data_IF_649011293584
#
_entry.id   IF_649011293584
#
_cell.length_a   1.000
_cell.length_b   1.000
_cell.length_c   1.000
_cell.angle_alpha   90.00
_cell.angle_beta   90.00
_cell.angle_gamma   90.00
#
_symmetry.space_group_name_H-M   'P 1'
#
loop_
_entity.id
_entity.type
_entity.pdbx_description
1 polymer ?
#
# COMPACT_ATOMS: atom_id res chain seq x y z
N UNK A 1 -28.00 -17.46 -11.23
CA UNK A 1 -26.74 -17.27 -12.33
C UNK A 1 -26.35 -16.25 -13.50
N UNK A 2 -25.34 -15.46 -12.87
CA UNK A 2 -25.63 -13.96 -14.13
C UNK A 2 -25.43 -14.31 -15.59
N UNK A 3 -26.08 -13.10 -15.79
CA UNK A 3 -25.87 -12.98 -17.51
C UNK A 3 -25.49 -11.83 -17.79
N UNK A 4 -25.29 -11.21 -19.25
CA UNK A 4 -25.08 -10.53 -20.02
C UNK A 4 -25.65 -9.13 -19.53
N UNK A 5 -26.89 -9.22 -18.79
CA UNK A 5 -27.77 -8.34 -18.01
C UNK A 5 -27.56 -7.31 -16.89
N UNK A 6 -26.63 -8.48 -16.27
CA UNK A 6 -25.88 -8.07 -14.97
C UNK A 6 -24.72 -7.16 -14.74
N UNK A 7 -23.96 -7.40 -16.49
CA UNK A 7 -22.79 -7.00 -16.68
C UNK A 7 -22.57 -5.55 -16.49
N UNK A 8 -21.66 -4.69 -15.50
CA UNK A 8 -21.44 -3.58 -15.63
C UNK A 8 -20.32 -3.28 -17.33
N UNK A 9 -20.64 -1.93 -17.72
CA UNK A 9 -19.74 -1.34 -18.65
C UNK A 9 -18.64 -1.16 -18.51
N UNK A 10 -17.86 -1.41 -18.99
CA UNK A 10 -16.24 -1.64 -18.75
C UNK A 10 -15.84 0.17 -18.61
N UNK A 11 -15.11 0.02 -17.34
CA UNK A 11 -14.15 1.67 -17.21
C UNK A 11 -13.28 1.84 -18.81
N UNK A 12 -13.67 2.39 -19.86
CA UNK A 12 -12.90 2.94 -20.70
C UNK A 12 -12.61 3.78 -21.27
N UNK A 13 -11.64 4.08 -21.98
CA UNK A 13 -11.96 5.53 -22.79
C UNK A 13 -11.26 5.61 -24.30
N UNK A 14 -11.80 5.94 -25.56
CA UNK A 14 -10.89 6.15 -26.56
C UNK A 14 -9.62 7.37 -26.31
N UNK A 15 -9.69 8.46 -25.02
CA UNK A 15 -8.70 9.10 -24.77
C UNK A 15 -7.42 8.48 -24.32
N UNK A 16 -7.62 7.00 -23.39
CA UNK A 16 -6.04 6.52 -23.15
C UNK A 16 -5.58 5.65 -24.35
N UNK A 17 -6.11 5.41 -25.09
CA UNK A 17 -5.29 5.36 -27.00
C UNK A 17 -4.87 6.21 -27.50
N UNK A 18 -4.90 8.00 -27.53
CA UNK A 18 -4.52 8.53 -28.03
C UNK A 18 -3.07 8.96 -27.40
N UNK A 19 -2.32 8.57 -27.99
CA UNK A 19 -0.77 8.87 -27.28
C UNK A 19 -0.54 8.28 -25.42
N UNK A 20 -0.67 6.96 -25.71
CA UNK A 20 -0.68 6.65 -24.15
C UNK A 20 0.34 6.50 -23.99
N UNK A 21 0.91 6.48 -22.23
CA UNK A 21 2.43 6.34 -21.59
C UNK A 21 3.11 4.63 -22.54
N UNK A 22 4.41 4.70 -22.76
CA UNK A 22 4.69 4.12 -23.25
C UNK A 22 4.36 1.83 -23.03
N UNK A 23 4.52 2.02 -21.74
CA UNK A 23 4.60 1.25 -20.26
C UNK A 23 3.10 0.37 -20.85
N UNK A 24 2.25 1.71 -20.39
CA UNK A 24 0.44 1.33 -20.56
C UNK A 24 0.64 0.89 -21.88
N UNK A 25 0.31 1.40 -22.81
CA UNK A 25 0.12 1.01 -24.43
C UNK A 25 0.78 -0.18 -24.60
N UNK A 26 1.78 -0.78 -24.50
CA UNK A 26 2.44 -2.08 -24.24
C UNK A 26 1.82 -3.46 -23.80
N UNK A 27 1.40 -2.70 -22.36
CA UNK A 27 -0.07 -3.81 -21.86
C UNK A 27 -1.24 -3.66 -22.52
N UNK A 28 -1.68 -2.88 -22.72
CA UNK A 28 -3.05 -2.77 -23.81
C UNK A 28 -2.66 -4.10 -24.88
N UNK A 29 -1.69 -4.05 -25.59
CA UNK A 29 -1.20 -4.64 -26.34
C UNK A 29 -1.07 -5.90 -26.28
N UNK A 30 -0.70 -6.35 -24.68
CA UNK A 30 -0.55 -7.85 -24.95
C UNK A 30 -1.88 -8.71 -25.25
N UNK A 31 -1.27 -9.86 -25.04
CA UNK A 31 -2.88 -10.85 -25.67
C UNK A 31 -3.43 -11.27 -24.77
N UNK A 32 -3.44 -10.85 -23.15
CA UNK A 32 -4.73 -11.16 -22.18
C UNK A 32 -5.67 -9.61 -22.10
N UNK A 33 -5.08 -8.92 -22.04
CA UNK A 33 -5.54 -7.27 -22.00
C UNK A 33 -6.22 -6.83 -23.82
N UNK A 34 -5.61 -7.29 -25.01
CA UNK A 34 -6.56 -7.47 -26.07
C UNK A 34 -7.91 -8.62 -25.95
N UNK A 35 -7.76 -9.60 -25.67
CA UNK A 35 -8.36 -10.59 -25.21
C UNK A 35 -9.81 -9.89 -24.39
N UNK A 36 -9.50 -9.59 -23.23
CA UNK A 36 -10.71 -8.94 -22.24
C UNK A 36 -11.06 -7.41 -22.81
N UNK A 37 -10.11 -6.49 -24.26
CA UNK A 37 -11.09 -5.87 -25.02
C UNK A 37 -12.28 -6.20 -25.97
N UNK A 38 -12.36 -7.25 -26.09
CA UNK A 38 -13.51 -7.77 -27.33
C UNK A 38 -14.78 -8.12 -26.01
N UNK A 39 -16.01 -7.86 -26.53
CA UNK A 39 -17.48 -7.75 -25.99
C UNK A 39 -17.38 -9.09 -25.74
N UNK A 40 -17.16 -9.93 -26.58
CA UNK A 40 -17.58 -11.46 -26.96
C UNK A 40 -16.97 -12.11 -25.66
N UNK A 41 -15.61 -11.77 -25.16
CA UNK A 41 -14.77 -12.40 -23.86
C UNK A 41 -15.37 -12.11 -22.91
N UNK A 42 -15.84 -10.72 -22.60
CA UNK A 42 -16.13 -10.26 -21.35
C UNK A 42 -18.00 -10.76 -21.14
N UNK A 43 -18.69 -11.14 -21.83
CA UNK A 43 -20.06 -11.41 -21.82
C UNK A 43 -19.62 -12.92 -21.27
N UNK A 44 -18.46 -13.70 -21.72
CA UNK A 44 -18.67 -14.83 -20.84
C UNK A 44 -17.81 -15.10 -19.47
N UNK A 45 -16.70 -14.34 -19.48
CA UNK A 45 -15.65 -14.19 -18.22
C UNK A 45 -16.19 -13.21 -17.06
N UNK A 46 -17.15 -12.10 -17.14
CA UNK A 46 -17.50 -11.37 -15.98
C UNK A 46 -18.72 -12.17 -15.52
N UNK A 47 -19.72 -12.65 -16.16
CA UNK A 47 -20.67 -13.44 -15.42
C UNK A 47 -20.11 -14.60 -14.48
N UNK A 48 -19.42 -14.69 -15.20
CA UNK A 48 -18.81 -16.20 -14.60
C UNK A 48 -17.67 -15.81 -13.28
N UNK A 49 -16.90 -14.99 -13.38
CA UNK A 49 -16.18 -13.94 -12.36
C UNK A 49 -17.20 -13.42 -11.00
N UNK A 50 -18.17 -12.93 -11.03
CA UNK A 50 -19.47 -12.77 -10.36
C UNK A 50 -20.31 -13.90 -9.81
N UNK A 51 -19.98 -14.61 -10.48
CA UNK A 51 -20.57 -16.15 -9.89
C UNK A 51 -19.43 -16.48 -9.35
N UNK A 52 -18.37 -16.47 -8.91
CA UNK A 52 -17.52 -17.01 -8.14
C UNK A 52 -17.35 -16.36 -6.63
N UNK A 53 -17.18 -14.81 -7.03
CA UNK A 53 -17.87 -13.71 -5.99
C UNK A 53 -18.62 -14.23 -5.23
N UNK A 54 -20.17 -14.50 -5.48
CA UNK A 54 -21.39 -14.67 -5.02
C UNK A 54 -21.34 -16.57 -4.44
N UNK A 55 -20.08 -17.32 -5.28
CA UNK A 55 -20.02 -18.75 -3.95
C UNK A 55 -18.93 -18.58 -3.25
N UNK A 56 -18.13 -17.28 -3.30
CA UNK A 56 -17.11 -16.74 -1.82
C UNK A 56 -18.40 -16.53 -0.68
N UNK A 57 -19.06 -15.76 -1.21
CA UNK A 57 -20.19 -14.93 -0.24
C UNK A 57 -21.17 -16.06 1.13
N UNK A 58 -21.75 -16.58 -0.31
CA UNK A 58 -22.42 -18.08 0.20
C UNK A 58 -21.32 -19.25 1.12
N UNK A 59 -19.84 -19.03 0.58
CA UNK A 59 -19.18 -19.83 1.49
C UNK A 59 -19.13 -19.28 2.92
N UNK A 60 -18.61 -17.66 2.91
CA UNK A 60 -18.56 -17.06 4.31
C UNK A 60 -19.97 -17.32 5.11
N UNK A 61 -20.81 -17.10 4.72
CA UNK A 61 -22.35 -17.41 5.18
C UNK A 61 -22.27 -18.78 5.93
N UNK A 62 -21.31 -19.67 5.19
CA UNK A 62 -21.43 -20.73 5.92
C UNK A 62 -20.48 -21.04 7.02
N UNK A 63 -19.23 -19.99 6.80
CA UNK A 63 -18.42 -20.43 7.70
C UNK A 63 -18.67 -19.25 9.05
N UNK A 64 -19.61 -18.32 8.89
CA UNK A 64 -19.86 -16.77 9.68
C UNK A 64 -21.25 -18.01 10.76
N UNK A 65 -22.26 -18.52 10.12
CA UNK A 65 -22.92 -19.32 10.87
C UNK A 65 -22.26 -20.66 11.89
N UNK A 66 -21.14 -21.16 11.26
CA UNK A 66 -20.52 -22.09 12.30
C UNK A 66 -20.02 -21.27 13.06
N UNK A 67 -19.16 -20.29 13.27
CA UNK A 67 -18.67 -19.48 13.93
C UNK A 67 -19.60 -19.09 15.06
N UNK A 68 -20.68 -18.83 15.14
CA UNK A 68 -22.19 -18.15 15.46
C UNK A 68 -22.60 -19.56 16.57
N UNK A 69 -22.56 -20.59 15.60
CA UNK A 69 -23.16 -21.87 16.34
C UNK A 69 -22.45 -22.52 17.28
N UNK A 70 -21.01 -21.94 17.39
CA UNK A 70 -19.70 -22.04 18.00
C UNK A 70 -19.22 -21.42 19.26
N UNK A 71 -20.24 -20.23 19.19
CA UNK A 71 -19.56 -19.13 20.07
C UNK A 71 -18.59 -18.35 20.08
N UNK A 72 -18.20 -18.63 18.55
CA UNK A 72 -16.26 -18.33 18.33
C UNK A 72 -16.35 -16.83 18.12
N UNK A 73 -17.80 -15.45 17.42
CA UNK A 73 -17.91 -14.67 17.14
C UNK A 73 -17.00 -13.74 18.11
N UNK A 74 -17.84 -14.01 19.63
CA UNK A 74 -17.36 -12.68 20.08
C UNK A 74 -15.81 -12.83 20.76
N UNK A 75 -14.94 -13.84 19.82
CA UNK A 75 -13.74 -13.75 20.52
C UNK A 75 -12.56 -13.97 19.09
N UNK A 76 -13.37 -13.90 18.12
CA UNK A 76 -12.65 -13.94 16.30
C UNK A 76 -12.32 -12.74 16.03
N UNK A 77 -11.37 -11.81 15.21
CA UNK A 77 -11.38 -10.97 15.22
C UNK A 77 -11.48 -11.41 13.22
N UNK A 78 -12.09 -10.97 12.42
CA UNK A 78 -12.64 -11.36 11.09
C UNK A 78 -11.77 -10.36 10.56
N UNK A 79 -10.76 -10.73 9.38
CA UNK A 79 -10.21 -9.93 8.28
C UNK A 79 -10.38 -10.90 7.13
N UNK A 80 -11.06 -9.39 6.19
CA UNK A 80 -11.81 -10.09 4.51
C UNK A 80 -10.69 -9.50 3.66
N UNK A 81 -10.00 -9.37 2.83
CA UNK A 81 -9.61 -8.81 1.86
C UNK A 81 -9.33 -9.67 0.50
N UNK A 82 -8.46 -8.60 -0.29
CA UNK A 82 -7.94 -9.18 -1.54
C UNK A 82 -6.49 -9.00 -1.91
N UNK A 83 -5.62 -9.33 -2.47
CA UNK A 83 -4.54 -9.32 -2.51
C UNK A 83 -4.30 -7.93 -4.17
N UNK A 84 -4.79 -8.42 -4.88
CA UNK A 84 -5.26 -7.26 -5.81
C UNK A 84 -6.68 -7.34 -6.14
N UNK A 85 -7.09 -6.42 -7.32
CA UNK A 85 -8.08 -6.55 -8.05
C UNK A 85 -8.16 -7.07 -9.88
N UNK A 86 -8.80 -6.66 -10.19
CA UNK A 86 -8.90 -7.35 -12.21
C UNK A 86 -9.12 -6.35 -12.68
N UNK A 87 -8.42 -6.00 -14.17
CA UNK A 87 -9.16 -5.14 -15.09
C UNK A 87 -10.57 -5.69 -15.85
N UNK A 88 -10.64 -7.05 -16.32
CA UNK A 88 -11.87 -7.43 -16.76
C UNK A 88 -12.31 -6.30 -18.40
N UNK A 89 -11.65 -6.25 -18.51
CA UNK A 89 -11.19 -4.80 -19.75
C UNK A 89 -11.32 -3.49 -19.32
N UNK A 90 -11.40 -3.06 -18.34
CA UNK A 90 -11.27 -2.03 -17.84
C UNK A 90 -9.79 -1.15 -18.31
N UNK A 91 -9.52 0.14 -18.49
CA UNK A 91 -8.46 0.79 -19.91
C UNK A 91 -7.89 -0.03 -20.42
N UNK A 92 -8.85 -0.86 -21.41
CA UNK A 92 -8.32 -1.61 -22.43
C UNK A 92 -8.23 -2.79 -21.82
N UNK A 93 -7.27 -3.05 -20.88
CA UNK A 93 -6.18 -3.70 -19.93
C UNK A 93 -7.51 -5.02 -19.22
N UNK A 94 -6.63 -6.18 -19.51
CA UNK A 94 -6.75 -7.40 -18.68
C UNK A 94 -5.46 -7.82 -17.26
N UNK A 95 -5.89 -8.69 -16.74
CA UNK A 95 -5.09 -8.94 -15.76
C UNK A 95 -4.97 -7.83 -14.48
N UNK A 96 -3.94 -7.82 -14.18
CA UNK A 96 -3.91 -6.73 -12.67
C UNK A 96 -2.77 -5.85 -12.27
N UNK A 97 -1.65 -5.86 -13.33
CA UNK A 97 -0.19 -5.58 -13.69
C UNK A 97 0.29 -4.21 -13.63
N UNK A 98 -1.10 -3.14 -13.66
CA UNK A 98 -0.68 -1.37 -13.34
C UNK A 98 -1.26 -0.75 -12.42
N UNK A 99 -1.55 0.11 -11.97
CA UNK A 99 -2.15 0.42 -10.84
C UNK A 99 -3.37 1.63 -10.29
N UNK A 100 -4.16 1.14 -11.81
CA UNK A 100 -5.26 2.26 -11.44
C UNK A 100 -6.21 1.21 -10.55
N UNK A 101 -7.61 2.12 -9.80
CA UNK A 101 -8.27 1.99 -9.00
C UNK A 101 -9.14 0.20 -8.94
N UNK A 102 -9.04 -0.47 -10.36
CA UNK A 102 -9.81 -2.19 -10.80
C UNK A 102 -8.59 -3.13 -10.10
N UNK A 103 -7.27 -2.26 -9.91
CA UNK A 103 -6.33 -3.45 -9.28
C UNK A 103 -5.30 -3.04 -8.26
N UNK A 104 -5.02 -2.16 -8.16
CA UNK A 104 -4.39 -1.72 -7.08
C UNK A 104 -5.17 -1.27 -5.34
N UNK A 105 -6.86 -1.00 -5.57
CA UNK A 105 -7.63 -0.61 -4.21
C UNK A 105 -8.47 -1.84 -4.10
N UNK A 106 -7.83 -2.46 -2.86
CA UNK A 106 -8.72 -3.72 -2.58
C UNK A 106 -9.96 -3.40 -2.15
N UNK A 107 -10.68 -4.27 -1.86
CA UNK A 107 -11.67 -4.38 -0.51
C UNK A 107 -11.01 -4.65 0.76
N UNK A 108 -11.05 -4.25 1.63
CA UNK A 108 -11.01 -4.72 2.87
C UNK A 108 -11.89 -4.10 4.40
N UNK A 109 -12.38 -5.45 4.85
CA UNK A 109 -13.29 -5.26 5.93
C UNK A 109 -12.27 -5.92 7.38
N UNK A 110 -12.47 -5.17 8.31
CA UNK A 110 -12.18 -5.85 9.64
C UNK A 110 -13.16 -5.93 10.90
N UNK A 111 -13.16 -7.04 11.19
CA UNK A 111 -14.43 -7.32 12.46
C UNK A 111 -13.73 -7.30 13.50
N UNK A 112 -13.35 -6.59 14.23
CA UNK A 112 -13.17 -6.63 15.80
C UNK A 112 -14.06 -6.83 16.66
N UNK A 113 -13.99 -8.18 17.25
CA UNK A 113 -15.19 -8.12 18.46
C UNK A 113 -15.14 -7.65 19.92
N UNK A 114 -13.73 -6.76 20.26
CA UNK A 114 -13.72 -6.03 21.47
C UNK A 114 -15.01 -5.13 21.36
N UNK A 115 -15.75 -4.94 22.95
CA UNK A 115 -16.56 -3.54 22.93
C UNK A 115 -15.68 -2.36 22.42
N UNK A 116 -14.22 -2.60 22.47
CA UNK A 116 -13.36 -1.21 22.20
C UNK A 116 -13.83 -0.66 20.60
N UNK A 117 -14.12 -1.34 20.18
CA UNK A 117 -14.88 -1.14 18.24
C UNK A 117 -16.02 -0.98 18.21
N UNK A 118 -17.08 -0.81 19.36
CA UNK A 118 -18.64 -0.60 19.08
C UNK A 118 -19.04 0.62 18.49
N UNK A 119 -17.94 1.40 18.76
CA UNK A 119 -18.50 2.89 17.87
C UNK A 119 -18.33 3.27 16.88
N UNK A 120 -17.22 2.19 15.78
CA UNK A 120 -17.58 2.06 14.34
C UNK A 120 -17.96 1.03 13.48
N UNK A 121 -18.57 0.14 14.90
CA UNK A 121 -19.08 -0.86 13.61
C UNK A 121 -20.21 -0.51 12.72
N UNK A 122 -20.30 -1.03 11.41
CA UNK A 122 -21.22 -0.67 10.64
C UNK A 122 -20.32 0.86 9.74
N UNK A 123 -19.37 1.68 10.26
CA UNK A 123 -18.59 2.59 9.92
C UNK A 123 -18.07 2.21 8.35
N UNK A 124 -17.65 3.58 7.77
CA UNK A 124 -16.51 3.55 6.46
C UNK A 124 -15.63 4.46 6.83
N UNK A 125 -14.08 4.17 6.67
CA UNK A 125 -12.81 5.18 6.82
C UNK A 125 -12.23 5.21 5.36
N UNK A 126 -12.35 6.47 5.52
CA UNK A 126 -11.54 6.95 4.05
C UNK A 126 -10.07 7.22 4.09
N UNK A 127 -9.24 6.95 5.21
CA UNK A 127 -7.97 6.75 5.60
C UNK A 127 -7.16 6.09 4.68
N UNK A 128 -5.77 6.55 4.03
CA UNK A 128 -5.11 5.81 4.08
C UNK A 128 -4.54 4.50 4.34
N UNK A 129 -4.80 3.22 3.69
CA UNK A 129 -4.65 2.54 4.28
C UNK A 129 -3.43 1.32 3.25
N UNK A 130 -2.71 0.38 3.54
CA UNK A 130 -1.70 -0.25 2.67
C UNK A 130 -2.07 -1.70 3.63
N UNK A 131 -1.46 -2.35 1.92
CA UNK A 131 -2.08 -4.01 2.65
C UNK A 131 -1.00 -4.43 3.88
N UNK A 132 0.32 -3.71 3.91
CA UNK A 132 1.62 -4.00 4.82
C UNK A 132 1.13 -3.74 6.28
N UNK A 133 -0.71 -3.33 6.33
CA UNK A 133 -0.95 -2.71 7.84
C UNK A 133 -1.50 -4.34 8.45
N UNK A 134 -1.70 -5.24 7.98
CA UNK A 134 -2.38 -6.10 8.51
C UNK A 134 -1.34 -6.86 9.60
N UNK A 135 -0.03 -6.80 9.36
CA UNK A 135 1.00 -7.74 10.20
C UNK A 135 0.85 -6.69 11.41
N UNK A 136 1.36 -5.02 11.37
CA UNK A 136 1.42 -4.62 12.76
C UNK A 136 0.20 -4.38 13.63
N UNK A 137 -1.61 -4.32 12.92
CA UNK A 137 -1.95 -4.65 13.54
C UNK A 137 -2.72 -5.86 14.16
N UNK A 138 -2.20 -7.05 13.78
CA UNK A 138 -2.30 -8.08 14.64
C UNK A 138 -1.26 -8.42 15.81
N UNK A 139 0.02 -8.01 15.31
CA UNK A 139 1.00 -7.36 16.18
C UNK A 139 0.03 -7.18 17.75
N UNK A 140 -0.47 -5.61 17.24
CA UNK A 140 -0.96 -5.25 18.00
C UNK A 140 -2.28 -5.92 18.82
N UNK A 141 -3.51 -6.16 18.31
CA UNK A 141 -4.26 -6.66 18.37
C UNK A 141 -4.33 -7.42 19.57
N UNK A 142 -3.41 -8.38 19.67
CA UNK A 142 -2.56 -9.56 20.62
C UNK A 142 -1.79 -8.88 21.87
N UNK A 143 -1.90 -7.51 21.57
CA UNK A 143 -0.97 -7.22 22.87
C UNK A 143 0.73 -6.88 22.62
N UNK A 144 1.06 -7.17 21.72
CA UNK A 144 2.27 -7.40 21.66
C UNK A 144 2.74 -5.97 20.95
N UNK A 145 4.41 -5.30 21.09
CA UNK A 145 4.67 -4.76 20.51
C UNK A 145 5.16 -4.58 19.44
N UNK A 146 4.57 -3.44 18.11
CA UNK A 146 4.42 -3.83 17.32
C UNK A 146 6.52 -3.20 16.89
N UNK A 147 6.87 -4.18 16.54
CA UNK A 147 8.33 -3.82 15.96
C UNK A 147 8.61 -2.74 14.77
N UNK A 148 8.13 -2.05 14.75
CA UNK A 148 8.37 -0.83 13.67
C UNK A 148 9.72 -0.80 13.04
N UNK A 149 10.86 -1.07 12.97
CA UNK A 149 11.65 -0.83 12.43
C UNK A 149 12.15 -2.22 11.46
N UNK A 150 11.00 -3.01 11.50
CA UNK A 150 11.38 -4.59 10.69
C UNK A 150 9.35 -4.63 9.93
N UNK A 151 8.48 -4.10 10.66
CA UNK A 151 7.71 -3.63 10.31
C UNK A 151 6.90 -2.32 10.12
N UNK A 152 6.78 -1.94 8.25
CA UNK A 152 6.80 -0.92 7.73
C UNK A 152 5.91 -0.21 7.94
N UNK A 153 4.32 -1.20 8.21
CA UNK A 153 2.77 -0.55 7.95
C UNK A 153 2.69 -0.08 9.72
N UNK A 154 1.08 0.25 9.45
CA UNK A 154 1.01 1.06 10.92
C UNK A 154 -0.55 0.46 11.51
N UNK A 155 -0.33 -0.19 12.24
CA UNK A 155 -1.42 -0.64 13.52
C UNK A 155 -3.21 0.06 13.04
N UNK A 156 -4.04 -0.91 12.67
CA UNK A 156 -5.51 -0.03 12.32
C UNK A 156 -6.45 0.25 13.55
N UNK A 157 -5.77 -0.55 14.62
CA UNK A 157 -6.64 -0.67 15.63
C UNK A 157 -7.16 0.48 15.85
N UNK A 158 -6.20 1.90 16.13
CA UNK A 158 -6.77 3.23 16.33
C UNK A 158 -8.12 3.49 15.60
N UNK A 159 -7.69 3.45 14.20
CA UNK A 159 -8.59 3.16 13.22
C UNK A 159 -10.01 2.80 13.21
N UNK A 160 -10.02 1.22 13.78
CA UNK A 160 -11.08 0.16 14.03
C UNK A 160 -11.72 0.87 15.37
N UNK A 161 -11.02 1.78 16.56
CA UNK A 161 -11.61 1.73 17.88
C UNK A 161 -12.24 3.70 18.00
N UNK A 162 -12.19 4.53 16.54
CA UNK A 162 -12.90 5.56 16.29
C UNK A 162 -11.73 6.78 16.72
N UNK A 163 -10.41 6.41 16.25
CA UNK A 163 -9.35 7.27 16.40
C UNK A 163 -8.50 7.39 15.48
N UNK A 164 -8.34 8.35 14.89
CA UNK A 164 -7.31 8.94 13.89
C UNK A 164 -5.69 9.60 14.40
N UNK A 165 -4.96 8.89 14.16
CA UNK A 165 -3.73 9.57 14.94
C UNK A 165 -3.39 10.99 14.03
N UNK A 166 -2.91 12.09 14.85
CA UNK A 166 -2.61 12.72 13.85
C UNK A 166 -1.73 13.11 12.98
N UNK A 167 -0.75 12.07 13.03
CA UNK A 167 0.42 11.98 12.39
C UNK A 167 0.04 10.43 11.22
N UNK A 168 -0.94 10.21 11.03
CA UNK A 168 -1.53 9.06 10.08
C UNK A 168 -1.00 9.60 8.30
N UNK A 169 -0.53 8.38 7.91
CA UNK A 169 -0.04 8.34 6.22
C UNK A 169 -0.35 9.55 5.48
N UNK A 170 -0.11 10.34 4.78
CA UNK A 170 -0.54 11.01 3.76
C UNK A 170 -0.93 10.42 2.12
N UNK A 171 0.36 9.82 2.60
CA UNK A 171 0.28 8.93 1.09
C UNK A 171 0.75 7.44 0.97
N UNK A 172 0.50 6.50 0.20
CA UNK A 172 0.27 5.39 -0.15
C UNK A 172 1.02 4.78 -1.06
N UNK A 173 2.20 3.78 -0.64
CA UNK A 173 2.98 3.32 -1.70
C UNK A 173 2.07 1.87 -2.56
N UNK A 174 3.02 1.94 -3.88
CA UNK A 174 2.66 0.66 -4.94
C UNK A 174 3.72 0.28 -5.34
N UNK A 175 4.45 -1.22 -5.85
CA UNK A 175 5.66 -1.47 -6.81
C UNK A 175 5.30 -2.35 -7.78
N UNK A 176 5.74 -2.35 -8.97
CA UNK A 176 5.96 -3.41 -9.46
C UNK A 176 6.60 -3.52 -10.42
N UNK A 177 7.56 -4.95 -10.44
CA UNK A 177 8.70 -5.31 -11.38
C UNK A 177 8.26 -5.85 -12.14
N UNK A 178 8.49 -5.66 -13.67
CA UNK A 178 8.31 -5.96 -14.77
C UNK A 178 9.13 -6.95 -15.34
N UNK A 179 10.27 -7.52 -14.83
CA UNK A 179 11.75 -7.70 -15.86
C UNK A 179 11.12 -9.15 -16.32
N UNK A 180 10.67 -10.12 -15.58
CA UNK A 180 10.12 -11.11 -15.64
C UNK A 180 9.21 -11.18 -17.01
N UNK A 181 8.51 -10.11 -17.19
CA UNK A 181 7.45 -10.14 -18.13
C UNK A 181 7.70 -10.14 -19.37
N UNK A 182 6.76 -10.20 -20.95
CA UNK A 182 6.97 -10.07 -21.49
C UNK A 182 7.02 -8.89 -22.30
N UNK A 183 6.43 -7.62 -21.86
CA UNK A 183 6.15 -6.18 -21.57
C UNK A 183 7.26 -5.98 -21.90
N UNK A 184 8.72 -6.40 -20.88
CA UNK A 184 10.04 -5.56 -21.36
C UNK A 184 10.40 -6.38 -22.47
N UNK A 185 9.92 -7.08 -23.10
CA UNK A 185 10.79 -7.40 -24.54
C UNK A 185 9.90 -5.86 -25.65
N UNK A 186 9.21 -5.81 -25.69
CA UNK A 186 8.26 -5.18 -26.51
C UNK A 186 8.49 -3.49 -26.00
N UNK A 187 8.94 -3.17 -25.05
CA UNK A 187 9.68 -2.17 -24.50
C UNK A 187 11.27 -2.10 -24.71
N UNK A 188 11.66 -2.81 -25.37
CA UNK A 188 13.17 -2.81 -25.31
C UNK A 188 14.17 -2.26 -23.79
N UNK A 189 13.24 -2.90 -22.94
CA UNK A 189 13.62 -2.22 -21.41
C UNK A 189 14.81 -3.34 -21.00
N UNK A 190 16.13 -2.57 -20.74
CA UNK A 190 16.56 -3.31 -19.52
C UNK A 190 16.29 -3.60 -18.41
N UNK A 191 16.41 -4.37 -17.57
CA UNK A 191 16.11 -5.28 -16.78
C UNK A 191 15.82 -4.42 -15.14
N UNK A 192 17.21 -3.54 -15.07
CA UNK A 192 17.30 -2.64 -13.84
C UNK A 192 16.66 -1.29 -14.31
N UNK A 193 15.63 -1.28 -15.43
CA UNK A 193 14.80 0.20 -15.47
C UNK A 193 13.47 -0.99 -15.49
N UNK A 194 13.17 -2.14 -15.52
CA UNK A 194 11.47 -2.56 -15.29
C UNK A 194 11.31 -2.49 -13.91
N UNK A 195 10.81 -1.58 -13.04
CA UNK A 195 10.66 -1.44 -11.82
C UNK A 195 9.60 0.21 -12.09
N UNK A 196 7.94 -0.06 -11.46
CA UNK A 196 7.34 0.96 -11.40
C UNK A 196 7.00 1.54 -9.76
N UNK A 197 6.62 2.26 -9.67
CA UNK A 197 6.20 2.81 -8.10
C UNK A 197 5.19 3.76 -8.44
N UNK A 198 4.54 3.61 -7.60
CA UNK A 198 3.32 4.31 -7.74
C UNK A 198 2.80 5.07 -6.17
N UNK A 199 2.74 6.16 -5.53
CA UNK A 199 2.33 7.33 -4.81
C UNK A 199 0.79 7.65 -5.13
N UNK A 200 0.07 7.48 -3.89
CA UNK A 200 -1.07 7.97 -4.11
C UNK A 200 -1.48 9.12 -2.77
N UNK A 201 -1.96 9.83 -2.59
CA UNK A 201 -1.97 11.17 -1.27
C UNK A 201 -3.47 11.06 -1.18
N UNK A 202 -4.41 10.08 -1.75
CA UNK A 202 -6.07 10.70 -1.44
C UNK A 202 -6.62 11.47 -2.62
N UNK A 203 -5.82 12.44 -3.44
CA UNK A 203 -6.65 12.99 -5.14
C UNK A 203 -5.38 12.06 -5.89
N UNK A 204 -4.00 12.63 -6.06
CA UNK A 204 -3.50 12.54 -6.84
C UNK A 204 -2.28 11.22 -6.86
N UNK A 205 -2.56 10.50 -7.72
CA UNK A 205 -1.57 9.04 -8.75
C UNK A 205 -0.70 9.45 -9.36
N UNK A 206 0.26 9.45 -8.50
CA UNK A 206 1.89 9.26 -9.48
C UNK A 206 2.29 8.63 -9.69
N UNK A 207 2.89 7.55 -10.80
CA UNK A 207 3.88 6.49 -11.12
C UNK A 207 4.79 6.74 -11.81
N UNK A 208 6.14 6.67 -10.74
CA UNK A 208 7.26 6.73 -11.55
C UNK A 208 7.78 5.67 -12.84
N UNK A 209 7.71 5.74 -14.05
CA UNK A 209 8.41 4.65 -14.55
C UNK A 209 9.79 5.02 -14.98
N UNK A 210 10.59 3.94 -14.93
CA UNK A 210 11.88 3.73 -15.13
C UNK A 210 12.61 4.12 -16.68
N UNK A 211 13.07 4.89 -16.81
CA UNK A 211 13.55 4.96 -18.42
C UNK A 211 12.39 5.87 -19.28
N UNK A 212 11.28 6.23 -18.79
CA UNK A 212 10.07 6.84 -19.36
C UNK A 212 9.59 8.32 -18.26
N UNK A 213 8.81 9.16 -19.34
CA UNK A 213 7.88 9.70 -18.50
C UNK A 213 7.15 9.21 -17.08
N UNK A 214 6.80 9.95 -16.61
CA UNK A 214 5.91 9.38 -15.39
C UNK A 214 4.08 9.69 -15.60
N UNK A 215 3.45 8.71 -15.71
CA UNK A 215 1.84 8.78 -15.33
C UNK A 215 1.66 9.62 -14.21
N UNK A 216 0.59 10.39 -14.37
CA UNK A 216 -0.56 11.00 -13.42
C UNK A 216 -1.74 11.32 -13.10
N UNK A 217 -2.15 11.11 -12.88
CA UNK A 217 -4.25 10.75 -12.75
C UNK A 217 -4.83 12.13 -11.57
N UNK A 218 -5.78 12.85 -11.84
CA UNK A 218 -6.10 13.45 -10.32
C UNK A 218 -7.64 12.92 -10.51
N UNK A 219 -7.76 12.12 -9.30
CA UNK A 219 -8.81 11.65 -8.53
C UNK A 219 -10.51 12.17 -8.38
N UNK A 220 -9.34 13.32 -8.05
CA UNK A 220 -11.13 14.16 -7.63
C UNK A 220 -11.56 14.81 -9.09
N UNK A 221 -10.69 14.91 -10.05
CA UNK A 221 -11.58 15.59 -11.40
C UNK A 221 -11.45 14.43 -12.31
N UNK A 222 -11.42 13.55 -12.50
CA UNK A 222 -11.13 12.01 -12.79
C UNK A 222 -10.98 10.88 -12.59
N UNK A 223 -12.18 10.30 -11.67
CA UNK A 223 -11.65 9.66 -10.56
C UNK A 223 -11.84 8.22 -11.51
N UNK A 224 -12.11 8.50 -12.75
CA UNK A 224 -11.92 6.98 -13.89
C UNK A 224 -10.81 6.95 -14.24
N UNK A 225 -9.38 7.55 -14.08
CA UNK A 225 -8.43 7.88 -14.15
C UNK A 225 -8.24 7.63 -15.79
N UNK A 226 -9.04 8.41 -16.99
CA UNK A 226 -8.93 8.40 -18.27
C UNK A 226 -7.62 9.69 -18.82
N UNK A 227 -7.17 10.43 -18.21
CA UNK A 227 -6.42 11.46 -18.71
C UNK A 227 -4.95 11.35 -17.78
N UNK A 228 -4.07 10.82 -18.65
CA UNK A 228 -2.95 11.16 -18.19
C UNK A 228 -1.88 12.47 -18.09
N UNK A 229 -2.00 12.97 -17.31
CA UNK A 229 -1.51 14.33 -16.89
C UNK A 229 0.56 14.31 -16.61
N UNK A 230 0.63 13.44 -17.31
CA UNK A 230 2.67 13.14 -16.49
C UNK A 230 3.05 13.98 -17.33
N UNK A 231 2.93 14.62 -18.71
CA UNK A 231 3.25 15.79 -19.83
C UNK A 231 3.18 17.42 -19.16
N UNK A 232 1.76 16.99 -18.44
CA UNK A 232 1.45 17.91 -18.46
C UNK A 232 2.05 19.34 -17.27
N UNK A 233 2.49 20.89 -18.77
CA UNK A 233 3.30 21.81 -17.29
C UNK A 233 2.87 22.16 -16.24
N UNK A 234 1.54 21.98 -16.38
CA UNK A 234 0.48 22.73 -15.14
C UNK A 234 0.98 21.77 -13.91
N UNK A 235 1.06 20.74 -14.08
CA UNK A 235 1.24 19.58 -13.17
C UNK A 235 2.61 19.12 -12.24
N UNK A 236 3.83 20.04 -12.93
CA UNK A 236 4.86 19.91 -12.49
C UNK A 236 5.19 20.14 -11.47
N UNK A 237 4.54 21.30 -10.36
CA UNK A 237 4.69 21.16 -8.96
C UNK A 237 4.18 19.68 -8.11
N UNK A 238 2.93 19.56 -8.78
CA UNK A 238 2.41 18.01 -7.95
C UNK A 238 3.33 17.25 -8.43
N UNK A 239 4.01 16.78 -9.38
CA UNK A 239 5.11 15.47 -9.98
C UNK A 239 6.04 15.86 -8.74
N UNK A 240 6.72 17.17 -8.70
CA UNK A 240 7.74 17.18 -8.14
C UNK A 240 7.73 16.95 -6.31
N UNK A 241 6.28 17.03 -6.43
CA UNK A 241 6.05 16.87 -4.35
C UNK A 241 5.92 15.40 -4.34
N UNK A 242 4.91 14.87 -5.31
CA UNK A 242 4.89 12.96 -5.30
C UNK A 242 6.08 12.42 -5.32
N UNK A 243 6.91 12.91 -6.73
CA UNK A 243 8.54 12.23 -6.34
C UNK A 243 9.26 12.58 -5.23
N UNK A 244 8.84 13.59 -4.31
CA UNK A 244 10.05 14.22 -3.32
C UNK A 244 9.02 12.88 -2.05
N UNK A 245 7.96 12.94 -1.62
CA UNK A 245 7.76 11.47 -1.25
C UNK A 245 8.14 10.73 -1.63
N UNK A 246 8.11 9.71 -2.71
CA UNK A 246 8.59 8.61 -3.59
C UNK A 246 10.52 8.76 -2.93
N UNK A 247 10.80 9.93 -3.14
CA UNK A 247 12.65 9.68 -2.55
C UNK A 247 12.31 9.79 -1.35
N UNK A 248 11.95 10.45 -0.72
CA UNK A 248 11.93 9.97 0.91
C UNK A 248 11.82 8.82 1.65
N UNK A 249 10.55 8.09 1.06
CA UNK A 249 10.21 6.85 1.47
C UNK A 249 11.51 5.44 0.91
N UNK A 250 11.90 6.21 -0.47
CA UNK A 250 12.67 4.87 -0.94
C UNK A 250 14.22 5.27 -0.07
N UNK A 251 14.51 6.07 0.65
CA UNK A 251 15.95 6.61 1.23
C UNK A 251 15.80 6.17 2.46
N UNK A 252 14.06 5.50 3.44
CA UNK A 252 13.82 5.27 4.54
C UNK A 252 14.60 3.96 4.91
N UNK A 253 15.40 4.31 5.74
CA UNK A 253 16.41 2.82 6.60
C UNK A 253 15.40 1.38 6.48
N UNK A 254 15.23 1.07 5.85
CA UNK A 254 14.17 0.10 5.98
C UNK A 254 15.37 -1.24 6.20
N UNK A 255 16.54 -1.75 5.83
CA UNK A 255 17.51 -2.46 6.03
C UNK A 255 17.77 -2.31 7.79
N UNK A 256 17.33 -1.47 8.48
CA UNK A 256 17.87 -1.49 9.65
C UNK A 256 17.17 -2.38 10.86
N UNK A 257 17.16 -3.74 10.26
CA UNK A 257 16.32 -4.68 11.29
C UNK A 257 16.99 -5.23 12.50
N UNK A 258 17.66 -5.33 12.29
CA UNK A 258 19.03 -5.95 13.75
C UNK A 258 18.79 -5.21 14.85
N UNK A 259 18.50 -3.44 14.77
CA UNK A 259 18.85 -3.11 16.38
C UNK A 259 17.45 -1.85 16.80
N UNK A 260 16.50 -2.50 17.18
CA UNK A 260 15.69 -1.50 17.61
C UNK A 260 16.30 -0.08 17.87
N UNK A 261 15.57 1.21 17.65
CA UNK A 261 15.49 2.36 17.62
C UNK A 261 15.91 2.52 19.07
N UNK A 262 14.92 2.11 20.09
CA UNK A 262 15.34 2.32 21.68
C UNK A 262 16.59 1.95 22.22
N UNK A 263 17.16 0.92 20.98
CA UNK A 263 18.51 0.94 21.40
C UNK A 263 19.73 1.23 21.05
N UNK A 264 19.48 1.82 19.85
CA UNK A 264 20.10 3.08 19.05
C UNK A 264 20.62 4.13 19.90
N UNK A 265 19.05 4.68 19.85
CA UNK A 265 18.64 5.77 21.19
C UNK A 265 20.11 5.88 22.39
N UNK A 266 19.55 4.80 23.25
CA UNK A 266 20.46 4.06 23.88
C UNK A 266 21.32 4.08 23.95
N UNK A 267 22.15 4.08 22.71
CA UNK A 267 23.77 4.09 22.79
C UNK A 267 24.61 5.56 22.84
N UNK A 268 23.60 6.71 22.08
CA UNK A 268 24.11 8.25 22.40
C UNK A 268 24.16 8.74 23.74
N UNK A 269 22.62 8.01 24.31
CA UNK A 269 22.39 8.69 25.34
C UNK A 269 22.61 8.62 26.42
N UNK A 270 23.31 6.82 26.74
CA UNK A 270 24.10 6.77 27.60
C UNK A 270 25.57 6.73 27.29
N UNK A 271 25.64 7.71 26.40
CA UNK A 271 27.90 7.65 26.06
C UNK A 271 28.27 6.25 26.01
N UNK A 272 27.52 5.08 25.37
CA UNK A 272 28.61 3.34 26.14
C UNK A 272 29.83 3.45 25.43
N UNK A 273 30.45 4.41 24.90
CA UNK A 273 32.23 4.62 24.61
C UNK A 273 32.44 5.14 25.77
N UNK A 274 32.50 5.67 26.50
CA UNK A 274 32.86 6.23 27.84
C UNK A 274 32.53 5.22 28.59
N UNK A 275 31.22 5.01 28.69
CA UNK A 275 31.37 3.45 30.04
C UNK A 275 32.17 2.71 29.55
N UNK A 276 32.54 1.99 28.50
CA UNK A 276 33.35 1.31 27.69
C UNK A 276 34.81 1.39 27.58
N UNK A 277 35.05 2.41 28.31
CA UNK A 277 36.37 3.13 28.39
C UNK A 277 37.22 3.56 27.09
N UNK A 278 36.59 3.88 26.27
CA UNK A 278 36.75 4.16 24.92
C UNK A 278 36.50 6.15 25.10
N UNK A 279 37.92 6.78 25.13
CA UNK A 279 38.25 8.11 25.73
C UNK A 279 38.73 9.07 24.57
N UNK A 280 37.61 9.37 23.63
CA UNK A 280 38.10 10.37 22.23
C UNK A 280 37.95 11.63 22.45
N UNK A 281 39.03 12.76 22.33
CA UNK A 281 38.92 13.80 22.38
C UNK A 281 38.54 14.75 23.96
N UNK A 282 38.61 13.76 24.86
CA UNK A 282 38.62 13.97 26.31
C UNK A 282 39.64 14.87 26.57
N UNK A 283 39.77 15.77 27.10
CA UNK A 283 41.17 16.93 27.60
C UNK A 283 41.50 16.44 29.15
N UNK A 284 40.64 16.72 30.04
CA UNK A 284 41.18 16.44 31.11
C UNK A 284 40.09 15.29 32.30
N UNK A 285 40.34 14.59 33.30
CA UNK A 285 39.51 14.37 34.42
C UNK A 285 38.18 14.73 34.82
N UNK A 286 38.56 15.87 35.09
CA UNK A 286 37.55 17.23 34.89
C UNK A 286 36.19 16.94 34.14
N UNK A 287 36.31 16.82 32.52
CA UNK A 287 35.72 16.51 31.83
C UNK A 287 35.12 15.29 31.73
N UNK A 288 35.84 14.12 31.77
CA UNK A 288 35.62 12.89 32.40
C UNK A 288 34.56 12.60 33.34
N UNK A 289 34.87 13.29 34.53
CA UNK A 289 33.99 13.32 35.60
C UNK A 289 32.42 14.15 35.38
N UNK A 290 32.90 14.91 34.70
CA UNK A 290 31.04 15.66 33.82
C UNK A 290 30.02 14.80 33.13
N UNK A 291 30.83 14.23 32.46
CA UNK A 291 30.55 13.97 31.57
C UNK A 291 29.72 12.26 32.26
N UNK A 292 30.61 11.36 33.37
CA UNK A 292 29.70 10.36 33.85
C UNK A 292 28.58 10.35 34.55
N UNK A 293 28.94 11.93 34.91
CA UNK A 293 27.56 12.47 36.05
C UNK A 293 26.26 12.87 35.20
N UNK A 294 27.17 13.09 33.93
CA UNK A 294 25.53 13.53 33.26
C UNK A 294 24.81 12.12 32.45
N UNK A 295 26.04 11.00 32.74
CA UNK A 295 25.26 10.07 31.99
C UNK A 295 24.35 8.87 33.39
N UNK A 296 24.99 9.43 33.89
CA UNK A 296 24.26 8.48 35.70
C UNK A 296 23.27 9.26 36.37
N UNK A 297 22.90 10.90 35.77
CA UNK A 297 21.80 11.64 36.28
C UNK A 297 20.29 11.13 34.87
N UNK A 298 21.04 10.99 33.68
CA UNK A 298 20.02 10.42 32.59
C UNK A 298 19.76 8.87 33.27
N UNK A 299 20.18 8.10 33.47
CA UNK A 299 19.99 6.68 33.98
C UNK A 299 19.13 6.79 34.95
N UNK A 300 18.51 7.77 36.25
CA UNK A 300 17.85 7.85 37.22
C UNK A 300 16.00 8.73 36.40
N UNK A 301 15.79 9.31 35.42
CA UNK A 301 15.17 9.85 34.84
C UNK A 301 14.39 8.33 34.25
#
# INVERSE_FOLDING_TARGET
MYSTLDMIPPIRSMRERQNPHPVFGAYMDMRYSRNMARHDAREKVIPTYMGLITQIDDQMGVLMKFLEERGLLETTMIVFTSDHGDYLGDHWMGEKDLFHEQSAKIPLIIIDPSQEADATRGTRSDALVEGIDLAPTFVDYFGGKVPGHILEGRSLLPLLRGSTPPDWRKVTFSEYDYAMQDVRLKLNQPIERCRLFMVFDGRWKYIHASGFRPMLYDLETDPQEYVDRGDDPECAGIIARLQAELFDWALHPSGHITTPPEKIAAYAENQLQVKGGFLIGIWDEKELDAIKDGIAQRAKM
#
